data_IF_405750029994
#
_entry.id   IF_405750029994
#
_cell.length_a   1.000
_cell.length_b   1.000
_cell.length_c   1.000
_cell.angle_alpha   90.00
_cell.angle_beta   90.00
_cell.angle_gamma   90.00
#
_symmetry.space_group_name_H-M   'P 1'
#
loop_
_entity.id
_entity.type
_entity.pdbx_description
1 polymer ?
#
# COMPACT_ATOMS: atom_id res chain seq x y z
N UNK A 1 0.14 10.79 -16.05
CA UNK A 1 1.31 11.16 -14.57
C UNK A 1 0.77 10.32 -13.56
N UNK A 2 1.59 9.59 -12.75
CA UNK A 2 0.45 8.85 -11.24
C UNK A 2 0.92 9.99 -10.71
N UNK A 3 2.43 10.48 -10.25
CA UNK A 3 2.60 11.45 -8.99
C UNK A 3 3.58 12.70 -9.95
N UNK A 4 3.19 13.65 -9.58
CA UNK A 4 3.72 15.22 -9.71
C UNK A 4 5.57 14.83 -9.89
N UNK A 5 5.82 14.75 -11.45
CA UNK A 5 7.33 14.66 -11.14
C UNK A 5 8.51 14.78 -9.99
N UNK A 6 8.19 16.08 -10.00
CA UNK A 6 8.89 16.81 -8.82
C UNK A 6 8.56 16.64 -7.23
N UNK A 7 7.55 16.15 -7.47
CA UNK A 7 7.43 15.28 -6.15
C UNK A 7 7.80 13.71 -6.18
N UNK A 8 7.72 13.18 -7.15
CA UNK A 8 8.08 12.10 -7.23
C UNK A 8 10.10 11.69 -7.28
N UNK A 9 10.82 12.92 -7.64
CA UNK A 9 12.11 12.78 -7.53
C UNK A 9 12.87 13.62 -6.39
N UNK A 10 11.97 14.33 -5.59
CA UNK A 10 11.91 14.64 -3.99
C UNK A 10 12.36 13.73 -3.05
N UNK A 11 13.44 13.63 -2.21
CA UNK A 11 13.55 13.05 -1.35
C UNK A 11 13.52 12.88 0.01
N UNK A 12 12.71 14.06 0.30
CA UNK A 12 12.11 14.59 1.34
C UNK A 12 10.78 14.15 1.30
N UNK A 13 9.79 14.12 -0.68
CA UNK A 13 8.80 14.13 -0.15
C UNK A 13 8.54 12.46 0.49
N UNK A 14 9.42 11.44 0.07
CA UNK A 14 10.08 10.10 0.24
C UNK A 14 10.04 9.63 1.88
N UNK A 15 10.92 10.50 2.49
CA UNK A 15 11.60 10.87 3.61
C UNK A 15 9.98 11.05 4.94
N UNK A 16 9.15 12.25 4.29
CA UNK A 16 8.63 12.00 5.02
C UNK A 16 7.16 11.57 4.51
N UNK A 17 6.61 10.84 3.68
CA UNK A 17 6.06 9.73 3.06
C UNK A 17 6.28 8.47 3.73
N UNK A 18 7.38 8.22 4.39
CA UNK A 18 7.49 7.16 5.23
C UNK A 18 7.94 7.22 6.44
N UNK A 19 8.34 8.28 6.78
CA UNK A 19 9.00 8.29 8.58
C UNK A 19 7.56 9.30 9.20
N UNK A 20 7.37 9.93 8.50
CA UNK A 20 5.81 10.55 9.23
C UNK A 20 6.38 11.30 10.16
N UNK A 21 7.02 12.02 9.53
CA UNK A 21 7.92 13.53 10.55
C UNK A 21 6.45 14.58 10.77
N UNK A 22 6.22 14.78 12.21
CA UNK A 22 5.13 14.60 12.95
C UNK A 22 5.98 16.25 12.92
N UNK A 23 5.68 17.19 11.96
CA UNK A 23 5.52 18.98 12.09
C UNK A 23 4.54 19.35 11.23
N UNK A 24 4.41 20.48 11.00
CA UNK A 24 3.35 21.45 10.35
C UNK A 24 3.38 21.50 9.02
N UNK A 25 3.94 20.56 8.60
CA UNK A 25 4.42 20.80 6.91
C UNK A 25 3.13 20.01 6.00
N UNK A 26 2.78 20.31 5.06
CA UNK A 26 1.64 20.16 4.01
C UNK A 26 2.36 20.40 2.89
N UNK A 27 1.75 19.52 1.58
CA UNK A 27 2.17 19.53 0.38
C UNK A 27 0.70 20.09 -0.07
N UNK A 28 0.87 21.34 -0.30
CA UNK A 28 -0.77 22.03 -1.06
C UNK A 28 -1.01 21.41 -2.06
N UNK A 29 -0.14 20.57 -3.23
CA UNK A 29 -0.78 19.83 -4.24
C UNK A 29 -1.20 18.74 -3.71
N UNK A 30 -1.64 18.23 -2.34
CA UNK A 30 -1.97 16.93 -1.70
C UNK A 30 -3.02 17.55 -0.93
N UNK A 31 -3.39 18.76 -0.31
CA UNK A 31 -4.62 19.01 0.05
C UNK A 31 -5.96 18.52 -0.75
N UNK A 32 -6.65 18.23 -0.41
CA UNK A 32 -7.59 17.64 -0.88
C UNK A 32 -7.67 17.28 -2.32
N UNK A 33 -6.65 16.15 -2.48
CA UNK A 33 -6.48 15.81 -3.74
C UNK A 33 -5.41 14.86 -3.69
N UNK A 34 -6.08 13.94 -3.46
CA UNK A 34 -5.47 12.23 -2.84
C UNK A 34 -4.83 11.75 -4.62
N UNK A 35 -3.96 11.09 -4.40
CA UNK A 35 -3.07 10.13 -5.23
C UNK A 35 -3.99 9.62 -6.14
N UNK A 36 -4.70 10.03 -7.30
CA UNK A 36 -5.65 8.60 -8.46
C UNK A 36 -5.00 8.10 -8.68
N UNK A 37 -5.02 6.58 -8.80
CA UNK A 37 -4.58 5.67 -9.65
C UNK A 37 -5.85 4.81 -10.46
N UNK A 38 -6.21 5.04 -11.34
CA UNK A 38 -7.14 4.41 -12.21
C UNK A 38 -6.00 2.80 -12.63
N UNK A 39 -6.84 1.52 -12.04
CA UNK A 39 -6.42 0.66 -12.04
C UNK A 39 -6.93 0.14 -13.60
N UNK A 40 -8.50 0.50 -13.46
CA UNK A 40 -9.28 0.10 -14.63
C UNK A 40 -9.88 1.15 -15.27
N UNK A 41 -10.87 1.49 -16.30
CA UNK A 41 -11.51 2.18 -16.59
C UNK A 41 -12.63 2.62 -15.56
N UNK A 42 -12.91 1.11 -14.60
CA UNK A 42 -14.03 1.65 -13.94
C UNK A 42 -13.23 1.66 -12.33
N UNK A 43 -12.21 1.37 -12.15
CA UNK A 43 -11.97 0.97 -10.54
C UNK A 43 -10.29 2.06 -10.51
N UNK A 44 -10.30 3.08 -9.32
CA UNK A 44 -9.45 3.92 -9.51
C UNK A 44 -8.96 3.51 -7.61
N UNK A 45 -8.29 3.41 -7.05
CA UNK A 45 -7.26 3.60 -6.17
C UNK A 45 -6.93 4.70 -6.00
N UNK A 46 -7.49 5.33 -4.55
CA UNK A 46 -7.43 6.62 -3.90
C UNK A 46 -6.19 6.68 -2.94
N UNK A 47 -5.13 7.29 -2.91
CA UNK A 47 -4.23 6.84 -2.07
C UNK A 47 -4.12 8.94 -1.24
N UNK A 48 -4.79 9.00 -0.02
CA UNK A 48 -4.84 10.13 0.35
C UNK A 48 -3.69 10.50 1.59
N UNK A 49 -2.56 11.62 1.48
CA UNK A 49 -1.74 11.17 2.42
C UNK A 49 -1.82 12.01 3.86
N UNK A 50 -3.20 12.59 3.50
CA UNK A 50 -3.58 13.67 4.59
C UNK A 50 -2.67 15.13 4.64
N UNK A 51 -2.83 16.11 5.07
CA UNK A 51 -2.44 17.42 5.44
C UNK A 51 -0.99 17.16 5.73
N UNK A 52 -0.94 16.32 7.11
CA UNK A 52 0.69 15.96 7.42
C UNK A 52 1.08 14.72 7.74
N UNK A 53 0.60 13.60 6.51
CA UNK A 53 1.17 11.77 6.69
C UNK A 53 0.89 11.73 8.22
N UNK A 54 -0.20 12.13 9.41
CA UNK A 54 -0.34 11.60 10.33
C UNK A 54 -1.61 10.30 10.31
N UNK A 55 -2.50 10.33 8.68
CA UNK A 55 -3.50 9.89 8.63
C UNK A 55 -3.48 9.34 7.21
N UNK A 56 -3.38 8.34 6.96
CA UNK A 56 -2.51 8.07 5.20
C UNK A 56 -3.90 7.05 4.82
N UNK A 57 -4.39 7.07 3.91
CA UNK A 57 -5.58 6.28 3.98
C UNK A 57 -5.57 5.57 2.22
N UNK A 58 -5.91 4.84 2.16
CA UNK A 58 -6.61 3.98 0.98
C UNK A 58 -7.94 4.05 0.57
N UNK A 59 -8.80 4.50 -0.63
CA UNK A 59 -10.08 4.28 -0.84
C UNK A 59 -10.20 3.32 -2.55
N UNK A 60 -11.23 3.01 -2.41
CA UNK A 60 -11.56 2.17 -3.77
C UNK A 60 -12.86 2.85 -4.47
N UNK A 61 -12.52 3.28 -5.62
CA UNK A 61 -13.66 4.19 -5.93
C UNK A 61 -14.18 3.18 -7.29
N UNK A 62 -15.35 3.08 -7.41
CA UNK A 62 -15.96 2.57 -8.56
C UNK A 62 -16.78 3.91 -9.42
N UNK A 63 -16.41 3.65 -10.78
CA UNK A 63 -16.82 4.75 -11.56
C UNK A 63 -18.06 5.53 -11.51
N UNK A 64 -18.15 6.64 -11.33
CA UNK A 64 -19.20 7.58 -10.39
C UNK A 64 -19.59 7.60 -9.16
N UNK A 65 -18.71 6.53 -8.39
CA UNK A 65 -19.42 6.35 -6.92
C UNK A 65 -19.00 7.03 -5.48
N UNK A 66 -19.73 6.99 -4.61
CA UNK A 66 -18.62 7.40 -3.60
C UNK A 66 -17.25 6.69 -3.48
N UNK A 67 -16.66 7.38 -3.07
CA UNK A 67 -15.03 6.33 -2.64
C UNK A 67 -15.08 5.76 -1.56
N UNK A 68 -15.16 4.53 -1.16
CA UNK A 68 -14.68 4.12 -0.05
C UNK A 68 -13.67 3.42 0.73
N UNK A 69 -13.61 4.92 1.76
CA UNK A 69 -11.98 3.73 2.15
C UNK A 69 -11.96 2.80 3.04
N UNK A 70 -10.94 1.82 2.12
CA UNK A 70 -10.60 0.46 2.61
C UNK A 70 -9.61 0.29 3.08
N UNK A 71 -8.84 0.85 3.93
CA UNK A 71 -7.49 1.21 4.70
C UNK A 71 -7.06 2.34 5.38
N UNK A 72 -6.52 2.65 6.37
CA UNK A 72 -6.03 3.97 6.89
C UNK A 72 -4.77 3.50 7.58
N UNK A 73 -3.84 3.93 7.79
CA UNK A 73 -2.72 4.26 8.81
C UNK A 73 -2.59 5.68 9.60
N UNK A 74 -3.09 5.03 10.68
CA UNK A 74 -2.80 6.27 11.69
C UNK A 74 -2.25 6.40 12.83
N UNK A 75 -1.32 5.76 12.99
CA UNK A 75 0.13 5.79 13.87
C UNK A 75 -0.22 5.01 14.72
N UNK A 76 -1.40 4.45 14.99
CA UNK A 76 -1.94 3.80 16.59
C UNK A 76 -1.29 2.31 17.01
N UNK A 77 -1.18 1.56 15.81
CA UNK A 77 -0.25 0.20 15.54
C UNK A 77 -0.57 -0.27 14.33
N UNK A 78 -0.25 -1.33 13.89
CA UNK A 78 0.24 -1.94 12.60
C UNK A 78 -0.12 -2.08 12.01
N UNK A 79 0.25 -2.01 10.26
CA UNK A 79 0.57 -1.60 9.48
C UNK A 79 -1.00 -2.05 8.53
N UNK A 80 -1.76 -1.02 7.66
CA UNK A 80 -2.58 -1.33 7.29
C UNK A 80 -2.65 -2.91 6.22
N UNK A 81 -3.33 -3.79 6.36
CA UNK A 81 -3.68 -5.26 6.20
C UNK A 81 -4.30 -5.46 4.57
N UNK A 82 -4.71 -4.28 3.39
CA UNK A 82 -5.45 -4.48 2.65
C UNK A 82 -5.41 -5.33 1.44
N UNK A 83 -3.36 -5.02 1.00
CA UNK A 83 -3.09 -5.65 0.09
C UNK A 83 -2.06 -7.08 -0.23
N UNK A 84 -2.33 -7.93 -0.56
CA UNK A 84 -1.51 -9.09 -0.69
C UNK A 84 0.08 -8.53 -1.04
N UNK A 85 0.88 -9.45 -0.86
CA UNK A 85 2.17 -9.16 -1.45
C UNK A 85 2.34 -9.31 -3.06
N UNK A 86 1.18 -10.66 -3.41
CA UNK A 86 1.22 -10.88 -5.09
C UNK A 86 0.15 -9.32 -5.64
N UNK A 87 -0.60 -9.03 -4.80
CA UNK A 87 -1.19 -7.97 -5.35
C UNK A 87 -0.28 -6.64 -5.10
N UNK A 88 0.13 -6.25 -4.47
CA UNK A 88 1.17 -5.15 -4.68
C UNK A 88 1.95 -5.18 -5.74
N UNK A 89 2.51 -6.25 -6.08
CA UNK A 89 3.70 -6.14 -7.32
C UNK A 89 2.50 -6.29 -8.62
N UNK A 90 1.43 -6.82 -8.44
CA UNK A 90 0.71 -7.06 -9.79
C UNK A 90 -0.08 -5.84 -9.91
N UNK A 91 -0.52 -4.99 -8.85
CA UNK A 91 -1.21 -3.38 -9.14
C UNK A 91 0.25 -2.47 -9.57
N UNK A 92 1.61 -2.64 -8.94
CA UNK A 92 2.56 -1.73 -9.31
C UNK A 92 3.17 -1.81 -10.25
N UNK A 93 2.94 -3.19 -11.15
CA UNK A 93 3.94 -3.20 -12.15
C UNK A 93 2.91 -2.67 -13.25
N UNK A 94 1.32 -3.26 -13.17
CA UNK A 94 -0.02 -2.76 -13.67
C UNK A 94 0.30 -0.92 -14.10
N UNK A 95 0.15 -0.32 -12.88
CA UNK A 95 0.39 1.06 -12.89
C UNK A 95 1.35 1.58 -13.22
N UNK A 96 2.43 1.38 -13.23
CA UNK A 96 3.80 1.57 -13.73
C UNK A 96 3.70 1.72 -15.30
N UNK A 97 3.27 0.58 -15.85
CA UNK A 97 2.66 0.33 -17.55
C UNK A 97 1.79 1.28 -18.24
N UNK A 98 0.62 1.32 -17.27
CA UNK A 98 -0.82 2.27 -17.22
C UNK A 98 0.16 3.63 -17.88
N UNK A 99 0.97 4.08 -16.28
CA UNK A 99 1.24 5.59 -16.55
C UNK A 99 2.23 6.16 -17.13
N UNK A 100 3.17 4.90 -17.86
CA UNK A 100 4.45 5.10 -18.60
C UNK A 100 5.62 5.75 -17.29
N UNK A 101 5.37 4.91 -16.06
CA UNK A 101 6.40 5.95 -15.09
C UNK A 101 7.22 4.58 -14.77
N UNK A 102 8.27 4.93 -13.60
CA UNK A 102 9.14 3.72 -13.06
C UNK A 102 8.42 3.45 -11.94
N UNK A 103 8.96 1.21 -11.88
CA UNK A 103 7.83 0.71 -10.80
C UNK A 103 8.07 1.17 -9.76
N UNK A 104 9.03 1.67 -9.23
CA UNK A 104 9.41 2.08 -7.97
C UNK A 104 8.27 2.73 -7.46
N UNK A 105 7.66 3.64 -8.23
CA UNK A 105 7.07 4.87 -7.48
C UNK A 105 5.55 4.40 -7.29
N UNK A 106 5.02 3.65 -7.95
CA UNK A 106 3.48 2.89 -7.24
C UNK A 106 3.82 1.78 -6.49
N UNK A 107 5.32 0.94 -6.63
CA UNK A 107 5.28 0.04 -5.39
C UNK A 107 5.40 1.06 -4.22
N UNK A 108 6.19 2.08 -4.02
CA UNK A 108 6.78 2.67 -2.87
C UNK A 108 5.70 3.48 -2.10
N UNK A 109 4.40 4.04 -2.90
CA UNK A 109 3.15 4.57 -2.87
C UNK A 109 2.38 3.49 -1.88
N UNK A 110 2.00 2.33 -2.76
CA UNK A 110 1.36 1.34 -1.98
C UNK A 110 1.43 0.45 -1.10
N UNK A 111 3.63 0.40 -0.25
CA UNK A 111 3.62 -0.37 0.25
C UNK A 111 3.42 -0.56 1.77
N UNK A 112 2.91 0.76 2.42
CA UNK A 112 1.91 1.19 3.42
C UNK A 112 1.03 -0.20 3.84
N UNK A 113 0.61 -0.28 2.64
CA UNK A 113 -0.99 -1.03 2.58
C UNK A 113 -0.59 -2.63 2.08
N UNK A 114 0.29 -2.98 2.55
CA UNK A 114 0.80 -4.32 2.35
C UNK A 114 0.65 -5.12 3.54
N UNK A 115 -0.02 -6.27 3.87
CA UNK A 115 0.19 -6.91 4.61
C UNK A 115 0.90 -8.26 5.02
N UNK A 116 1.99 -8.11 6.08
CA UNK A 116 2.44 -8.99 6.32
C UNK A 116 1.80 -10.34 7.15
N UNK A 117 2.50 -11.86 6.67
CA UNK A 117 1.91 -12.87 7.36
C UNK A 117 2.45 -14.04 7.94
N UNK A 118 3.72 -13.48 7.65
CA UNK A 118 5.24 -15.05 8.69
C UNK A 118 6.39 -13.74 8.25
N UNK A 119 7.36 -14.61 8.86
CA UNK A 119 8.69 -14.18 8.69
C UNK A 119 9.47 -14.52 7.69
N UNK A 120 9.01 -15.24 6.43
CA UNK A 120 9.47 -15.57 5.21
C UNK A 120 8.55 -14.48 4.27
N UNK A 121 7.11 -14.10 4.34
CA UNK A 121 6.81 -12.96 4.02
C UNK A 121 7.25 -12.07 3.95
N UNK A 122 7.60 -11.84 5.32
CA UNK A 122 8.09 -10.14 5.91
C UNK A 122 9.81 -9.87 5.23
N UNK A 123 9.86 -11.34 4.79
CA UNK A 123 11.58 -10.91 3.92
C UNK A 123 11.46 -10.63 2.86
N UNK A 124 10.29 -11.38 2.12
CA UNK A 124 9.77 -11.09 1.01
C UNK A 124 9.59 -9.43 0.15
N UNK A 125 8.81 -9.30 1.42
CA UNK A 125 8.33 -7.83 1.24
C UNK A 125 9.34 -6.70 1.47
N UNK A 126 10.28 -7.10 2.47
CA UNK A 126 10.83 -6.15 2.87
C UNK A 126 12.63 -5.86 1.75
N UNK A 127 12.53 -7.14 1.28
CA UNK A 127 13.31 -6.99 -0.13
C UNK A 127 13.34 -6.49 -1.27
N UNK A 128 11.58 -6.73 -1.12
CA UNK A 128 11.27 -5.75 -2.60
C UNK A 128 11.20 -4.34 -2.55
N UNK A 129 10.86 -4.08 -1.28
CA UNK A 129 10.81 -2.78 -1.15
C UNK A 129 12.11 -2.30 -0.66
N UNK A 130 13.21 -2.53 -0.87
CA UNK A 130 14.80 -2.24 -0.27
C UNK A 130 15.28 -2.31 -1.98
N UNK A 131 14.85 -3.14 -2.73
CA UNK A 131 14.91 -2.90 -4.31
C UNK A 131 14.35 -1.50 -4.95
N UNK A 132 13.04 -1.46 -4.81
CA UNK A 132 12.14 -0.18 -5.13
C UNK A 132 13.29 0.96 -4.38
N UNK A 133 13.72 0.53 -3.54
CA UNK A 133 14.39 2.10 -2.96
C UNK A 133 15.32 2.26 -3.33
N UNK A 134 16.25 0.44 -4.48
CA UNK A 134 17.51 1.07 -4.77
C UNK A 134 17.33 1.75 -6.19
N UNK A 135 16.40 0.92 -7.13
CA UNK A 135 16.23 1.56 -8.23
C UNK A 135 15.69 3.11 -8.04
N UNK A 136 15.21 3.89 -7.30
CA UNK A 136 14.51 5.06 -6.96
C UNK A 136 15.83 5.79 -7.57
N UNK A 137 17.00 5.26 -7.19
CA UNK A 137 18.41 6.42 -6.43
C UNK A 137 18.69 7.54 -5.92
N UNK A 138 16.94 7.25 -5.13
CA UNK A 138 16.81 8.74 -3.73
C UNK A 138 18.09 8.30 -3.09
N UNK A 139 18.12 6.85 -2.71
CA UNK A 139 18.85 6.23 -1.01
C UNK A 139 19.97 6.07 -1.35
N UNK A 140 21.28 5.99 -0.76
CA UNK A 140 22.50 5.69 -1.18
C UNK A 140 22.65 4.33 -0.60
N UNK A 141 23.37 3.32 -1.07
CA UNK A 141 23.65 2.29 -0.54
C UNK A 141 24.05 1.97 1.07
N UNK A 142 24.68 2.51 1.75
CA UNK A 142 24.74 2.79 2.90
C UNK A 142 23.73 2.97 3.72
N UNK A 143 22.64 3.36 3.76
CA UNK A 143 21.26 4.04 3.60
C UNK A 143 20.28 2.61 3.72
N UNK A 144 20.60 1.95 2.84
CA UNK A 144 19.79 1.08 1.95
C UNK A 144 19.91 -0.17 3.21
N UNK A 145 21.84 -0.12 3.62
CA UNK A 145 21.93 -1.56 4.12
C UNK A 145 21.61 -1.07 5.86
N UNK A 146 21.64 -0.14 6.18
CA UNK A 146 20.79 0.11 7.71
C UNK A 146 19.39 0.33 7.63
N UNK A 147 18.62 0.24 6.56
CA UNK A 147 17.28 0.40 6.49
C UNK A 147 16.86 -0.28 7.67
N UNK A 148 15.89 0.32 8.76
CA UNK A 148 15.42 -0.40 9.46
C UNK A 148 14.40 -1.42 9.31
N UNK A 149 14.64 -2.72 9.94
CA UNK A 149 13.26 -3.95 10.41
C UNK A 149 12.90 -3.81 11.61
N UNK A 150 11.56 -4.40 11.27
CA UNK A 150 10.70 -4.58 12.22
C UNK A 150 11.30 -5.84 13.03
N UNK A 151 11.91 -5.60 14.52
CA UNK A 151 12.19 -6.61 14.67
C UNK A 151 11.62 -7.77 15.38
N UNK A 152 10.29 -7.21 15.82
CA UNK A 152 8.92 -7.82 15.87
C UNK A 152 8.61 -8.89 14.93
N UNK A 153 9.29 -8.74 13.89
CA UNK A 153 8.49 -9.25 12.77
C UNK A 153 9.48 -10.40 12.18
N UNK A 154 10.96 -10.39 12.65
CA UNK A 154 11.73 -11.31 12.70
C UNK A 154 11.84 -12.55 13.57
N UNK A 155 10.75 -12.27 14.63
CA UNK A 155 10.78 -13.56 15.79
C UNK A 155 9.50 -14.31 14.86
N UNK A 156 9.89 -15.89 14.72
CA UNK A 156 9.03 -16.51 14.61
C UNK A 156 7.40 -16.82 15.75
N UNK A 157 8.20 -16.84 16.87
CA UNK A 157 7.18 -16.57 18.39
C UNK A 157 6.10 -15.43 18.29
N UNK A 158 6.47 -14.47 17.74
CA UNK A 158 5.35 -13.45 17.27
C UNK A 158 4.60 -13.82 16.51
N UNK A 159 4.41 -14.33 14.83
CA UNK A 159 3.67 -14.84 14.12
C UNK A 159 2.81 -16.42 14.75
N UNK A 160 3.28 -16.67 15.28
CA UNK A 160 2.86 -18.35 15.97
C UNK A 160 1.88 -17.63 17.40
N UNK A 161 1.71 -16.02 17.84
CA UNK A 161 1.23 -15.22 18.48
C UNK A 161 0.27 -15.14 17.93
N UNK A 162 0.41 -14.68 16.63
CA UNK A 162 -0.47 -13.01 16.31
C UNK A 162 -1.68 -14.43 15.15
N UNK A 163 -2.99 -13.98 15.97
CA UNK A 163 -4.21 -14.31 15.38
C UNK A 163 -4.24 -13.56 13.82
N UNK A 164 -3.47 -13.59 12.94
CA UNK A 164 -3.08 -12.83 11.64
C UNK A 164 -3.17 -13.64 10.60
N UNK A 165 -4.13 -13.59 9.86
CA UNK A 165 -3.47 -14.35 8.38
C UNK A 165 -4.77 -14.02 7.18
N UNK A 166 -4.22 -14.36 5.95
CA UNK A 166 -4.50 -14.31 4.91
C UNK A 166 -5.47 -15.69 4.52
N UNK A 167 -7.03 -15.55 3.84
CA UNK A 167 -7.13 -16.62 4.12
C UNK A 167 -8.22 -15.99 3.16
N UNK A 168 -8.45 -17.48 1.96
CA UNK A 168 -9.40 -17.16 0.91
C UNK A 168 -10.91 -17.92 1.23
N UNK A 169 -11.82 -16.91 1.30
CA UNK A 169 -13.07 -17.30 1.69
C UNK A 169 -14.46 -17.03 0.60
N UNK A 170 -15.08 -18.01 0.13
CA UNK A 170 -16.14 -17.77 -0.70
C UNK A 170 -17.26 -17.11 -0.12
N UNK A 171 -18.10 -16.06 -0.40
CA UNK A 171 -18.11 -15.57 -1.88
C UNK A 171 -17.05 -13.99 -1.84
N UNK A 172 -16.29 -13.66 -1.14
CA UNK A 172 -15.86 -12.83 -0.55
C UNK A 172 -14.08 -12.90 -1.84
N UNK A 173 -13.44 -14.07 -1.93
CA UNK A 173 -12.00 -13.99 -1.98
C UNK A 173 -10.87 -14.10 -0.94
N UNK A 174 -9.63 -13.58 -1.29
CA UNK A 174 -8.96 -13.41 -0.32
C UNK A 174 -9.49 -12.25 0.73
N UNK A 175 -9.07 -12.67 1.61
CA UNK A 175 -9.74 -11.97 3.35
C UNK A 175 -8.51 -11.71 3.85
N UNK A 176 -8.19 -10.86 5.38
CA UNK A 176 -7.54 -10.71 6.15
C UNK A 176 -8.17 -10.66 7.41
N UNK A 177 -8.05 -11.93 8.00
CA UNK A 177 -8.93 -12.37 9.29
C UNK A 177 -7.60 -12.02 10.66
N UNK A 178 -8.01 -11.89 11.40
CA UNK A 178 -7.61 -11.51 12.86
C UNK A 178 -8.55 -9.29 13.52
N UNK A 179 -7.38 -9.56 14.92
CA UNK A 179 -7.44 -8.33 15.94
C UNK A 179 -6.57 -7.54 14.64
N UNK A 180 -6.94 -6.26 14.69
CA UNK A 180 -6.32 -5.25 14.15
C UNK A 180 -5.86 -4.53 13.17
N UNK A 181 -6.46 -4.86 12.32
CA UNK A 181 -6.11 -5.21 10.24
C UNK A 181 -5.70 -3.61 9.64
N UNK A 182 -6.70 -2.98 10.85
CA UNK A 182 -5.98 -1.13 9.78
C UNK A 182 -7.15 -0.99 8.24
N UNK A 183 -7.64 -1.95 8.23
CA UNK A 183 -8.19 -2.10 6.56
C UNK A 183 -9.67 -3.21 7.19
N UNK A 184 -10.91 -2.60 5.96
CA UNK A 184 -12.28 -3.20 5.80
C UNK A 184 -12.24 -4.43 5.16
N UNK A 185 -10.93 -4.96 4.86
CA UNK A 185 -10.86 -6.20 4.04
C UNK A 185 -10.81 -7.63 5.32
N UNK A 186 -12.06 -7.09 5.82
CA UNK A 186 -12.16 -8.09 6.40
C UNK A 186 -13.66 -9.25 6.30
N UNK A 187 -13.89 -10.70 6.43
CA UNK A 187 -15.21 -11.19 6.02
C UNK A 187 -15.94 -11.12 6.55
N UNK A 188 -16.34 -10.34 7.71
CA UNK A 188 -17.33 -9.51 8.85
C UNK A 188 -17.81 -8.44 7.85
N UNK A 189 -16.70 -7.52 7.32
CA UNK A 189 -16.58 -5.95 6.96
C UNK A 189 -17.95 -6.17 6.05
N UNK A 190 -18.93 -5.32 5.88
CA UNK A 190 -20.00 -5.45 4.95
C UNK A 190 -19.66 -4.38 3.58
N UNK A 191 -18.45 -3.70 4.26
CA UNK A 191 -18.20 -2.48 3.55
C UNK A 191 -17.37 -2.29 2.79
N UNK A 192 -16.58 -3.20 2.24
CA UNK A 192 -15.46 -3.65 2.06
C UNK A 192 -15.89 -4.02 0.52
N UNK A 193 -15.54 -3.63 -0.64
CA UNK A 193 -16.06 -3.46 -1.94
C UNK A 193 -15.87 -5.01 -2.75
N UNK A 194 -15.81 -6.02 -1.85
CA UNK A 194 -14.97 -7.23 -2.60
C UNK A 194 -15.10 -7.81 -3.94
N UNK A 195 -16.94 -7.13 -4.38
CA UNK A 195 -16.78 -8.08 -6.01
C UNK A 195 -15.89 -6.87 -6.83
N UNK A 196 -16.04 -5.18 -6.75
CA UNK A 196 -14.87 -4.32 -7.37
C UNK A 196 -13.88 -4.82 -7.52
N UNK A 197 -13.21 -5.38 -5.95
CA UNK A 197 -11.77 -5.57 -6.01
C UNK A 197 -11.39 -6.73 -6.60
N UNK A 198 -11.79 -8.12 -6.42
CA UNK A 198 -12.09 -9.31 -7.38
C UNK A 198 -11.90 -9.02 -8.74
N UNK A 199 -13.17 -8.37 -8.92
CA UNK A 199 -13.05 -7.84 -10.54
C UNK A 199 -11.40 -6.96 -11.11
N UNK A 200 -11.18 -6.12 -10.25
CA UNK A 200 -9.98 -5.75 -10.78
C UNK A 200 -9.26 -6.25 -10.75
N UNK A 201 -8.09 -6.71 -9.77
CA UNK A 201 -7.46 -7.67 -9.59
C UNK A 201 -7.75 -8.74 -11.14
N UNK A 202 -8.59 -9.69 -10.93
CA UNK A 202 -8.65 -10.79 -11.80
C UNK A 202 -8.76 -9.56 -13.42
N UNK A 203 -9.02 -8.15 -13.54
CA UNK A 203 -9.21 -7.88 -14.91
C UNK A 203 -7.39 -7.53 -14.96
N UNK A 204 -6.30 -7.25 -14.25
CA UNK A 204 -5.19 -6.74 -14.01
C UNK A 204 -4.27 -8.21 -14.71
N UNK A 205 -4.92 -9.27 -13.95
CA UNK A 205 -4.34 -10.68 -14.57
C UNK A 205 -4.40 -11.31 -15.54
N UNK A 206 -5.47 -10.95 -16.40
CA UNK A 206 -5.77 -10.98 -17.89
C UNK A 206 -4.74 -10.42 -18.77
N UNK A 207 -3.98 -9.37 -18.24
CA UNK A 207 -3.72 -8.14 -19.12
C UNK A 207 -2.51 -8.38 -19.65
N UNK A 208 -1.86 -9.27 -18.64
CA UNK A 208 0.20 -9.97 -18.55
C UNK A 208 -0.34 -10.92 -19.38
#
# INVERSE_FOLDING_TARGET
>A
MLLQSDLAQSRIFWDRYEWRLEDDFSYECLEDQPIRMDVTDHIALLLDPGDDFCYISLALQEKNDEDIEIAWDDQAHFHPFVLRFEEWKLISEHLAKKYETDLWIPSLLLRRFVGVESCTNYDSVFAWELHMRRISGLFTEEELQCWPRQREFEDPKFWESCDRKWVYKEPYGWVFEGSTAYSLRQSESLSFPFEAWNTMINAIKKQQ
#
